data_IF_102111677474
#
_entry.id   IF_102111677474
#
_cell.length_a   1.000
_cell.length_b   1.000
_cell.length_c   1.000
_cell.angle_alpha   90.00
_cell.angle_beta   90.00
_cell.angle_gamma   90.00
#
_symmetry.space_group_name_H-M   'P 1'
#
loop_
_entity.id
_entity.type
_entity.pdbx_description
1 polymer ?
#
# COMPACT_ATOMS: atom_id res chain seq x y z
N UNK A 1 -16.17 -0.58 -2.27
CA UNK A 1 -15.88 1.27 -2.56
C UNK A 1 -14.80 0.90 -4.18
N UNK A 2 -14.71 2.15 -4.88
CA UNK A 2 -13.60 1.72 -6.02
C UNK A 2 -12.27 2.36 -5.93
N UNK A 3 -11.21 1.34 -6.34
CA UNK A 3 -9.85 1.87 -5.91
C UNK A 3 -9.47 3.27 -5.38
N UNK A 4 -10.00 3.64 -6.44
CA UNK A 4 -9.84 5.71 -5.86
C UNK A 4 -10.27 6.05 -4.71
N UNK A 5 -11.56 5.74 -4.29
CA UNK A 5 -12.29 5.51 -3.14
C UNK A 5 -11.52 5.48 -1.76
N UNK A 6 -11.25 3.71 -2.28
CA UNK A 6 -10.08 2.98 -1.23
C UNK A 6 -8.98 3.98 -0.69
N UNK A 7 -8.41 4.94 -1.90
CA UNK A 7 -7.12 5.36 -1.91
C UNK A 7 -7.22 6.46 -0.99
N UNK A 8 -8.66 7.07 -1.39
CA UNK A 8 -9.09 8.48 -0.65
C UNK A 8 -9.28 8.14 1.14
N UNK A 9 -9.88 6.83 0.96
CA UNK A 9 -10.18 6.15 2.55
C UNK A 9 -8.89 5.83 3.56
N UNK A 10 -7.90 5.14 2.77
CA UNK A 10 -7.19 4.83 3.92
C UNK A 10 -6.48 6.75 4.49
N UNK A 11 -6.02 7.77 3.11
CA UNK A 11 -5.71 9.20 3.46
C UNK A 11 -6.29 9.69 4.38
N UNK A 12 -7.47 9.36 4.78
CA UNK A 12 -8.12 9.97 5.51
C UNK A 12 -7.78 9.77 7.01
N UNK A 13 -7.21 8.64 6.93
CA UNK A 13 -6.46 8.03 7.94
C UNK A 13 -4.99 8.10 8.73
N UNK A 14 -4.64 9.10 7.53
CA UNK A 14 -3.20 9.41 7.58
C UNK A 14 -2.32 7.85 7.22
N UNK A 15 -2.85 7.49 6.42
CA UNK A 15 -2.28 5.74 5.52
C UNK A 15 -2.76 6.06 4.35
N UNK A 16 -1.73 4.99 3.90
CA UNK A 16 -2.43 5.07 2.13
C UNK A 16 -2.67 3.29 1.96
N UNK A 17 -3.38 3.11 1.02
CA UNK A 17 -3.25 1.79 0.10
C UNK A 17 -2.20 1.23 0.43
N UNK A 18 -2.40 -0.47 0.90
CA UNK A 18 -1.39 -1.38 1.69
C UNK A 18 -0.49 -1.37 0.22
N UNK A 19 0.70 -1.42 0.11
CA UNK A 19 1.38 -2.02 -1.00
C UNK A 19 2.24 -3.23 -0.12
N UNK A 20 2.64 -3.99 -0.72
CA UNK A 20 3.24 -5.62 0.19
C UNK A 20 4.31 -5.38 -0.81
N UNK A 21 5.69 -5.59 -0.31
CA UNK A 21 7.04 -5.40 -0.80
C UNK A 21 7.70 -6.36 -0.47
N UNK A 22 7.17 -7.67 0.09
CA UNK A 22 7.77 -8.49 0.40
C UNK A 22 6.90 -9.94 0.81
N UNK A 23 7.21 -11.39 0.25
CA UNK A 23 6.57 -12.10 1.16
C UNK A 23 6.47 -12.75 2.54
N UNK A 24 7.21 -11.47 3.41
CA UNK A 24 6.62 -11.62 4.79
C UNK A 24 5.71 -11.13 4.99
N UNK A 25 5.60 -9.69 4.41
CA UNK A 25 4.55 -8.68 4.01
C UNK A 25 2.79 -9.68 3.82
N UNK A 26 3.33 -10.38 2.41
CA UNK A 26 2.07 -11.45 2.22
C UNK A 26 1.84 -12.05 2.88
N UNK A 27 2.42 -13.23 3.33
CA UNK A 27 2.89 -14.52 4.25
C UNK A 27 1.79 -13.27 5.81
N UNK A 28 2.60 -12.57 6.45
CA UNK A 28 1.77 -12.09 7.63
C UNK A 28 0.08 -11.45 7.34
N UNK A 29 -0.28 -10.67 6.16
CA UNK A 29 -1.13 -10.28 5.73
C UNK A 29 -2.13 -11.50 5.56
N UNK A 30 -1.63 -12.49 4.88
CA UNK A 30 -2.24 -13.87 4.68
C UNK A 30 -2.82 -14.96 6.05
N UNK A 31 -1.89 -14.66 7.20
CA UNK A 31 -2.02 -15.00 7.97
C UNK A 31 -3.45 -14.43 8.94
N UNK A 32 -3.30 -13.25 9.00
CA UNK A 32 -4.31 -12.33 9.30
C UNK A 32 -6.14 -12.27 9.10
N UNK A 33 -5.59 -12.30 7.65
CA UNK A 33 -6.92 -12.01 6.94
C UNK A 33 -7.80 -13.45 6.33
N UNK A 34 -7.41 -14.95 7.04
CA UNK A 34 -7.45 -16.09 6.79
C UNK A 34 -7.92 -16.99 8.25
N UNK A 35 -7.27 -16.49 9.09
CA UNK A 35 -7.36 -16.83 10.71
C UNK A 35 -8.74 -15.60 11.50
N UNK A 36 -8.59 -14.91 11.36
CA UNK A 36 -9.84 -13.19 11.64
C UNK A 36 -11.11 -13.63 10.82
N UNK A 37 -12.18 -14.21 10.96
CA UNK A 37 -13.44 -14.39 10.63
C UNK A 37 -13.87 -13.36 9.63
N UNK A 38 -14.56 -13.60 8.76
CA UNK A 38 -15.33 -12.86 7.59
C UNK A 38 -14.52 -12.33 6.71
N UNK A 39 -13.60 -12.62 6.50
CA UNK A 39 -12.71 -12.28 5.52
C UNK A 39 -11.87 -13.07 4.05
N UNK A 40 -12.67 -13.97 4.18
CA UNK A 40 -11.95 -15.46 3.41
C UNK A 40 -12.89 -15.31 2.01
N UNK A 41 -13.87 -14.88 1.79
CA UNK A 41 -14.67 -14.10 1.11
C UNK A 41 -14.43 -12.48 0.04
N UNK A 42 -13.63 -11.82 0.75
CA UNK A 42 -13.65 -10.56 0.53
C UNK A 42 -11.98 -10.11 -0.54
N UNK A 43 -12.75 -9.47 -1.44
CA UNK A 43 -11.33 -8.55 -2.58
C UNK A 43 -11.17 -7.30 -1.61
N UNK A 44 -9.75 -7.27 -1.65
CA UNK A 44 -9.17 -6.10 -0.97
C UNK A 44 -7.98 -5.57 -2.05
N UNK A 45 -8.26 -4.12 -2.45
CA UNK A 45 -7.23 -3.07 -2.93
C UNK A 45 -5.83 -3.18 -2.32
N UNK A 46 -4.58 -3.26 -3.44
CA UNK A 46 -3.68 -2.39 -3.25
C UNK A 46 -3.39 -1.09 -3.47
N UNK A 47 -2.04 -0.85 -3.07
CA UNK A 47 -1.60 0.37 -3.53
C UNK A 47 -0.95 0.58 -4.79
N UNK A 48 -1.33 -0.41 -5.46
CA UNK A 48 -0.69 -0.62 -6.89
C UNK A 48 -1.58 -0.38 -8.03
N UNK A 49 -1.07 0.04 -9.33
CA UNK A 49 -1.79 0.52 -10.80
C UNK A 49 -0.51 0.73 -11.22
N UNK A 50 -1.18 0.21 -12.91
CA UNK A 50 -0.64 0.51 -13.99
C UNK A 50 -1.35 1.60 -15.07
N UNK A 51 -2.46 2.19 -14.48
CA UNK A 51 -3.37 3.21 -15.55
C UNK A 51 -1.97 4.08 -16.13
N UNK A 52 -0.93 4.42 -15.85
CA UNK A 52 0.19 5.26 -16.16
C UNK A 52 0.55 4.99 -17.60
N UNK A 53 0.77 3.36 -17.49
CA UNK A 53 1.85 2.82 -18.68
C UNK A 53 0.99 1.71 -18.70
N UNK A 54 0.13 0.61 -19.38
CA UNK A 54 0.13 -0.60 -19.31
C UNK A 54 0.62 -1.51 -19.33
N UNK A 55 0.82 -2.56 -18.24
CA UNK A 55 1.84 -3.35 -18.03
C UNK A 55 3.34 -3.14 -16.82
N UNK A 56 3.19 -1.97 -16.72
CA UNK A 56 3.84 -1.07 -15.71
C UNK A 56 3.46 -0.77 -14.38
N UNK A 57 3.10 -1.70 -13.63
CA UNK A 57 2.69 -1.33 -11.98
C UNK A 57 3.53 -0.96 -11.33
N UNK A 58 3.00 0.43 -10.49
CA UNK A 58 3.65 1.26 -10.02
C UNK A 58 3.11 1.31 -8.91
N UNK A 59 3.49 1.44 -7.73
CA UNK A 59 3.06 1.80 -6.14
C UNK A 59 2.88 3.35 -5.84
N UNK A 60 1.75 3.45 -5.42
CA UNK A 60 1.52 4.29 -4.83
C UNK A 60 2.38 5.52 -3.56
N UNK A 61 2.82 4.47 -3.08
CA UNK A 61 3.63 5.33 -1.88
C UNK A 61 5.03 5.31 -1.67
N UNK A 62 5.36 5.05 -3.11
CA UNK A 62 6.70 6.08 -3.72
C UNK A 62 6.97 6.53 -4.82
N UNK A 63 5.81 6.15 -6.20
CA UNK A 63 6.03 6.12 -7.19
C UNK A 63 6.72 5.15 -7.83
N UNK A 64 7.44 4.15 -7.10
CA UNK A 64 8.14 3.21 -7.80
C UNK A 64 7.90 2.01 -7.85
N UNK A 65 8.62 1.69 -9.72
CA UNK A 65 7.56 -0.19 -9.75
C UNK A 65 7.44 -0.92 -8.80
N UNK A 66 6.64 -1.41 -9.40
CA UNK A 66 6.34 -3.08 -8.24
C UNK A 66 7.49 -3.56 -8.24
N UNK A 67 7.93 -4.27 -6.71
CA UNK A 67 9.43 -5.45 -6.79
C UNK A 67 8.96 -6.77 -6.67
N UNK A 68 7.52 -6.34 -5.59
CA UNK A 68 7.12 -7.91 -5.39
C UNK A 68 6.06 -8.25 -5.70
N UNK A 69 5.33 -9.26 -6.01
CA UNK A 69 4.31 -9.61 -6.75
C UNK A 69 3.85 -11.35 -6.49
N UNK A 70 2.68 -11.31 -6.26
CA UNK A 70 2.37 -12.62 -5.87
C UNK A 70 0.82 -12.36 -6.76
N UNK A 71 1.50 -12.94 -8.10
CA UNK A 71 -0.07 -12.96 -9.23
C UNK A 71 -0.68 -14.82 -9.02
N UNK A 72 -1.93 -14.23 -9.11
CA UNK A 72 -3.08 -15.52 -9.13
C UNK A 72 -1.85 -16.22 -10.67
N UNK A 73 -2.52 -17.39 -10.73
CA UNK A 73 -2.25 -18.33 -11.95
C UNK A 73 -2.69 -17.63 -12.91
N UNK A 74 -1.82 -17.45 -14.17
CA UNK A 74 -2.26 -16.50 -15.30
C UNK A 74 -2.71 -14.62 -15.55
N UNK A 75 -2.31 -14.62 -14.13
CA UNK A 75 -1.91 -12.82 -13.87
C UNK A 75 -1.13 -12.21 -14.21
N UNK A 76 -0.84 -10.99 -14.40
CA UNK A 76 -1.89 -9.75 -15.00
C UNK A 76 -2.52 -10.33 -15.82
N UNK A 77 -3.58 -9.89 -16.95
CA UNK A 77 -4.61 -10.66 -18.04
C UNK A 77 -5.08 -9.37 -18.25
N UNK A 78 -5.06 -8.19 -17.45
CA UNK A 78 -5.78 -7.19 -18.21
C UNK A 78 -7.26 -7.35 -18.93
N UNK A 79 -7.95 -8.28 -18.17
CA UNK A 79 -8.98 -8.63 -19.07
C UNK A 79 -10.07 -7.34 -19.59
N UNK A 80 -10.50 -7.85 -20.57
CA UNK A 80 -11.15 -6.10 -21.35
C UNK A 80 -10.44 -5.12 -21.67
N UNK A 81 -9.06 -4.85 -21.58
CA UNK A 81 -8.40 -3.76 -21.81
C UNK A 81 -8.08 -3.11 -20.48
N UNK A 82 -8.90 -3.20 -19.01
CA UNK A 82 -9.89 -1.96 -18.25
C UNK A 82 -9.22 -2.75 -17.26
N UNK A 83 -8.11 -3.06 -17.17
CA UNK A 83 -7.78 -3.50 -15.27
C UNK A 83 -6.60 -2.86 -15.05
N UNK A 84 -6.50 -1.88 -14.63
CA UNK A 84 -5.48 -1.08 -14.25
C UNK A 84 -5.04 -1.18 -12.71
N UNK A 85 -5.83 -1.82 -12.03
CA UNK A 85 -5.61 -2.01 -10.31
C UNK A 85 -5.30 -2.95 -9.86
N UNK A 86 -4.57 -3.13 -8.91
CA UNK A 86 -4.20 -4.40 -8.22
C UNK A 86 -5.02 -4.58 -7.09
N UNK A 87 -5.52 -5.64 -6.80
CA UNK A 87 -6.44 -6.34 -5.33
C UNK A 87 -6.09 -7.74 -5.67
N UNK A 88 -6.07 -8.09 -3.77
CA UNK A 88 -6.12 -9.68 -3.64
C UNK A 88 -7.32 -10.31 -3.40
N UNK A 89 -7.29 -11.41 -3.97
CA UNK A 89 -8.77 -12.74 -3.95
C UNK A 89 -7.63 -13.92 -3.06
N UNK A 90 -8.73 -14.43 -2.69
CA UNK A 90 -8.47 -15.96 -2.24
C UNK A 90 -8.03 -17.08 -3.13
N UNK A 91 -7.27 -17.40 -3.35
CA UNK A 91 -7.10 -19.13 -4.05
C UNK A 91 -6.35 -19.99 -3.44
N UNK A 92 -7.04 -21.11 -2.93
CA UNK A 92 -6.91 -22.48 -1.78
C UNK A 92 -6.49 -21.83 -0.75
N UNK A 93 -7.16 -20.85 -0.59
CA UNK A 93 -6.81 -20.26 1.39
C UNK A 93 -5.75 -19.50 0.98
N UNK A 94 -5.26 -19.27 -0.18
CA UNK A 94 -3.90 -18.27 -0.01
C UNK A 94 -4.74 -16.83 -0.51
N UNK A 95 -4.39 -15.81 -0.39
CA UNK A 95 -4.39 -14.45 -1.00
C UNK A 95 -3.76 -14.46 -2.01
N UNK A 96 -3.77 -13.99 -3.59
CA UNK A 96 -2.78 -14.09 -4.42
C UNK A 96 -3.64 -12.31 -5.28
N UNK A 97 -2.55 -11.89 -5.82
CA UNK A 97 -2.61 -10.88 -6.84
C UNK A 97 -3.35 -11.02 -7.83
N UNK A 98 -4.63 -10.15 -8.48
CA UNK A 98 -5.26 -10.03 -10.15
C UNK A 98 -5.38 -8.10 -10.08
N UNK A 99 -4.87 -8.16 -11.11
CA UNK A 99 -5.24 -6.95 -11.72
C UNK A 99 -7.18 -6.64 -12.09
N UNK A 100 -7.14 -5.97 -11.60
CA UNK A 100 -8.81 -5.69 -12.00
C UNK A 100 -9.34 -4.09 -12.22
N UNK A 101 -10.15 -4.29 -12.82
CA UNK A 101 -10.98 -2.99 -12.95
C UNK A 101 -10.93 -1.89 -11.74
N UNK A 102 -10.22 -0.54 -12.04
CA UNK A 102 -10.14 0.19 -10.80
C UNK A 102 -11.76 0.43 -10.10
N UNK A 103 -13.07 0.48 -10.72
CA UNK A 103 -14.06 1.08 -11.14
C UNK A 103 -14.64 -0.15 -9.94
N UNK A 104 -14.46 -1.54 -9.85
CA UNK A 104 -15.13 -2.31 -9.06
C UNK A 104 -15.31 -2.32 -7.76
N UNK A 105 -16.29 -3.04 -7.00
CA UNK A 105 -16.44 -2.46 -5.67
C UNK A 105 -15.76 -3.43 -4.21
N UNK A 106 -14.15 -3.52 -4.25
CA UNK A 106 -13.94 -4.05 -3.31
C UNK A 106 -13.65 -3.48 -2.06
N UNK A 107 -12.92 -4.04 -0.95
CA UNK A 107 -12.58 -3.68 0.82
C UNK A 107 -11.25 -2.47 0.38
N UNK A 108 -11.18 -1.78 1.56
CA UNK A 108 -9.36 -1.59 1.38
C UNK A 108 -8.81 -1.65 2.18
N UNK A 109 -7.57 -2.46 1.91
CA UNK A 109 -6.63 -2.30 3.68
C UNK A 109 -6.02 -1.10 3.04
N UNK A 110 -5.11 -0.39 4.21
CA UNK A 110 -4.55 0.38 4.46
C UNK A 110 -3.39 0.10 5.18
N UNK A 111 -2.18 0.55 4.89
CA UNK A 111 -0.80 0.67 5.40
C UNK A 111 -0.60 1.95 6.13
N UNK A 112 -0.48 2.01 7.16
CA UNK A 112 0.20 2.82 7.63
C UNK A 112 1.39 3.44 7.44
N UNK A 113 1.27 4.92 6.93
CA UNK A 113 2.61 5.29 6.31
C UNK A 113 3.45 5.29 7.72
N UNK A 114 4.92 4.37 7.13
CA UNK A 114 5.88 4.11 8.29
C UNK A 114 5.69 5.07 8.73
N UNK A 115 5.96 5.48 10.12
CA UNK A 115 7.27 6.31 10.66
C UNK A 115 8.18 6.40 10.02
N UNK A 116 8.93 7.61 9.22
CA UNK A 116 10.26 8.11 9.35
C UNK A 116 10.65 7.67 10.52
N UNK A 117 11.49 6.58 10.86
CA UNK A 117 12.09 6.26 11.91
C UNK A 117 12.54 6.94 12.73
N UNK A 118 11.64 7.63 13.99
CA UNK A 118 11.45 8.92 14.42
C UNK A 118 12.90 8.84 14.81
N UNK A 119 13.58 10.04 14.08
CA UNK A 119 14.33 10.86 14.93
C UNK A 119 13.64 11.14 15.98
N UNK A 120 13.58 10.77 17.31
CA UNK A 120 12.62 11.13 18.45
C UNK A 120 14.15 11.90 19.03
N UNK A 121 14.17 13.42 18.04
CA UNK A 121 14.28 14.53 18.31
C UNK A 121 12.92 14.92 19.13
N UNK A 122 13.11 15.37 20.31
CA UNK A 122 12.74 16.19 20.79
C UNK A 122 13.25 17.79 20.36
N UNK A 123 12.39 17.66 19.13
CA UNK A 123 12.62 19.07 18.34
C UNK A 123 11.75 19.90 17.83
N UNK A 124 10.58 20.20 18.41
CA UNK A 124 10.25 21.54 18.29
C UNK A 124 11.14 22.69 17.86
N UNK A 125 12.45 22.65 17.35
CA UNK A 125 13.45 23.30 16.79
C UNK A 125 13.71 23.44 15.66
N UNK A 126 13.05 22.02 14.88
CA UNK A 126 13.32 22.45 12.92
C UNK A 126 12.38 23.94 12.83
N UNK A 127 11.63 24.03 13.46
CA UNK A 127 10.93 25.64 13.23
C UNK A 127 11.54 27.21 13.49
N UNK A 128 12.44 26.47 14.96
CA UNK A 128 13.48 27.57 15.62
C UNK A 128 14.70 28.08 15.01
N UNK A 129 15.55 26.89 14.13
CA UNK A 129 16.86 27.32 13.21
C UNK A 129 16.41 28.00 11.84
N UNK A 130 15.01 28.18 11.45
CA UNK A 130 14.56 29.56 10.67
C UNK A 130 14.34 30.80 11.46
N UNK A 131 14.12 30.53 12.65
CA UNK A 131 14.25 31.70 13.77
C UNK A 131 14.71 32.06 14.54
N UNK A 132 15.94 32.56 13.91
CA UNK A 132 17.61 33.51 14.03
C UNK A 132 18.16 33.49 15.24
N UNK A 133 19.68 33.08 15.08
CA UNK A 133 21.35 33.61 15.78
C UNK A 133 20.36 32.92 17.67
N UNK A 134 21.31 31.23 17.76
CA UNK A 134 21.81 31.35 19.44
C UNK A 134 22.69 30.02 19.26
N UNK A 135 23.88 29.53 20.02
CA UNK A 135 24.51 28.82 20.84
C UNK A 135 23.69 27.31 21.75
N UNK A 136 23.45 26.37 21.13
CA UNK A 136 23.17 25.17 21.76
C UNK A 136 24.04 23.68 21.09
N UNK A 137 24.47 22.90 21.75
CA UNK A 137 25.58 21.62 21.31
C UNK A 137 25.57 20.60 20.56
N UNK A 138 25.83 19.69 19.68
CA UNK A 138 25.87 19.18 19.09
C UNK A 138 25.42 17.63 19.54
N UNK A 139 24.59 16.40 18.95
CA UNK A 139 24.92 15.37 19.25
C UNK A 139 25.47 14.16 17.98
N UNK A 140 26.56 13.55 18.46
CA UNK A 140 26.78 12.42 17.51
C UNK A 140 26.39 11.30 17.95
N UNK A 141 25.81 10.49 17.30
CA UNK A 141 25.23 9.03 16.96
C UNK A 141 23.82 9.09 18.26
#
# INVERSE_FOLDING_TARGET
MNWFGAMLYCRNYDSDLAVIESEAEMNALNSYLTTNEGHTGLHFWLGVTDLAVEGKFMSIKDGRPMLYAKWSGGQPDNTGKIEDCVHLWLVNNIFHMNDNNCMAQLHAICELRQSKKTCDVCDLKFMERFMLRTNVPHCQN
#
